data_IF_885159168921
#
_entry.id   IF_885159168921
#
_cell.length_a   1.000
_cell.length_b   1.000
_cell.length_c   1.000
_cell.angle_alpha   90.00
_cell.angle_beta   90.00
_cell.angle_gamma   90.00
#
_symmetry.space_group_name_H-M   'P 1'
#
loop_
_entity.id
_entity.type
_entity.pdbx_description
1 polymer ?
#
# COMPACT_ATOMS: atom_id res chain seq x y z
N UNK A 1 8.72 -0.10 0.63
CA UNK A 1 9.03 -1.29 1.45
C UNK A 1 9.59 -1.88 2.31
N UNK A 2 10.75 -1.71 2.30
CA UNK A 2 11.80 -2.82 3.26
C UNK A 2 12.17 -0.95 4.66
N UNK A 3 11.87 -0.24 4.30
CA UNK A 3 11.52 0.98 5.24
C UNK A 3 10.67 0.63 6.29
N UNK A 4 9.27 0.28 6.03
CA UNK A 4 8.25 -0.04 6.37
C UNK A 4 8.31 -1.56 7.05
N UNK A 5 8.90 -2.56 6.69
CA UNK A 5 9.48 -3.81 7.08
C UNK A 5 10.52 -3.82 8.28
N UNK A 6 11.10 -2.74 8.19
CA UNK A 6 12.06 -2.01 9.68
C UNK A 6 11.79 -1.77 10.19
N UNK A 7 10.75 -0.87 9.69
CA UNK A 7 9.77 -0.22 11.48
C UNK A 7 9.34 -1.21 12.13
N UNK A 8 8.33 -1.92 11.48
CA UNK A 8 7.91 -2.96 11.72
C UNK A 8 8.41 -4.27 12.72
N UNK A 9 9.86 -4.45 12.45
CA UNK A 9 10.64 -5.15 13.07
C UNK A 9 11.25 -4.32 14.44
N UNK A 10 11.59 -2.80 14.75
CA UNK A 10 11.98 -2.20 15.54
C UNK A 10 10.79 -1.97 16.46
N UNK A 11 9.48 -1.90 15.96
CA UNK A 11 7.72 -2.12 16.59
C UNK A 11 7.98 -3.15 17.39
N UNK A 12 8.18 -4.42 17.13
CA UNK A 12 8.13 -5.64 17.92
C UNK A 12 9.62 -5.53 19.04
N UNK A 13 10.32 -4.84 18.66
CA UNK A 13 11.76 -4.86 19.56
C UNK A 13 11.11 -3.85 20.45
N UNK A 14 10.86 -2.89 20.51
CA UNK A 14 10.35 -1.57 20.85
C UNK A 14 9.16 -1.96 21.87
N UNK A 15 7.82 -3.06 21.55
CA UNK A 15 7.14 -3.34 22.45
C UNK A 15 7.25 -4.73 23.28
N UNK A 16 8.35 -5.56 23.29
CA UNK A 16 8.92 -6.55 24.30
C UNK A 16 9.79 -5.76 25.37
N UNK A 17 9.40 -4.52 25.39
CA UNK A 17 10.42 -3.85 26.42
C UNK A 17 8.74 -3.20 27.47
N UNK A 18 8.06 -3.61 28.90
CA UNK A 18 7.10 -2.83 29.21
C UNK A 18 7.61 -1.43 30.12
N UNK A 19 8.30 -0.60 29.75
CA UNK A 19 8.68 0.72 29.98
C UNK A 19 8.22 1.71 29.41
N UNK A 20 7.56 2.39 30.06
CA UNK A 20 6.48 3.15 29.64
C UNK A 20 6.77 4.65 29.75
N UNK A 21 8.04 5.03 29.21
CA UNK A 21 8.40 6.80 28.44
C UNK A 21 7.81 6.74 27.40
N UNK A 22 6.80 7.17 26.96
CA UNK A 22 5.29 8.22 27.03
C UNK A 22 5.34 8.86 25.46
N UNK A 23 6.93 8.91 24.87
CA UNK A 23 6.64 9.58 23.64
C UNK A 23 7.28 8.88 22.63
N UNK A 24 8.50 8.02 22.61
CA UNK A 24 9.03 7.20 21.36
C UNK A 24 8.07 6.03 20.87
N UNK A 25 7.44 5.55 22.05
CA UNK A 25 6.36 4.57 21.47
C UNK A 25 5.35 5.17 20.61
N UNK A 26 4.54 6.20 21.10
CA UNK A 26 3.87 6.70 20.38
C UNK A 26 4.38 7.35 19.01
N UNK A 27 5.26 7.83 19.07
CA UNK A 27 5.89 8.54 17.40
C UNK A 27 6.21 7.17 16.50
N UNK A 28 6.55 6.06 16.99
CA UNK A 28 7.15 4.79 16.24
C UNK A 28 5.56 3.97 15.98
N UNK A 29 5.01 4.49 16.76
CA UNK A 29 3.33 3.84 16.30
C UNK A 29 2.73 4.30 15.28
N UNK A 30 3.26 5.71 15.51
CA UNK A 30 2.27 6.89 14.39
C UNK A 30 3.01 6.21 13.02
N UNK A 31 4.55 6.85 13.00
CA UNK A 31 5.00 6.20 11.61
C UNK A 31 5.26 4.79 11.23
N UNK A 32 5.02 3.95 12.28
CA UNK A 32 4.56 2.81 11.33
C UNK A 32 3.13 3.03 10.75
N UNK A 33 1.78 3.58 11.27
CA UNK A 33 0.93 3.02 10.50
C UNK A 33 0.80 4.29 9.63
N UNK A 34 1.78 5.82 9.05
CA UNK A 34 1.72 6.65 8.23
C UNK A 34 2.60 5.70 6.93
N UNK A 35 3.65 5.24 7.30
CA UNK A 35 4.64 4.53 6.29
C UNK A 35 3.35 3.38 5.84
N UNK A 36 3.20 2.80 6.55
CA UNK A 36 2.06 1.65 6.48
C UNK A 36 1.06 1.96 5.34
N UNK A 37 0.29 3.53 5.10
CA UNK A 37 -0.71 4.03 4.39
C UNK A 37 -0.15 4.79 3.17
N UNK A 38 1.02 5.04 3.50
CA UNK A 38 2.04 5.42 2.34
C UNK A 38 2.35 4.54 1.40
N UNK A 39 2.35 3.49 2.35
CA UNK A 39 3.21 1.99 1.30
C UNK A 39 1.71 1.39 0.87
N UNK A 40 0.28 1.44 1.18
CA UNK A 40 -0.47 0.51 0.50
C UNK A 40 -1.11 1.80 -0.30
N UNK A 41 -1.36 3.00 -0.29
CA UNK A 41 -0.67 3.82 -1.83
C UNK A 41 -0.24 3.60 -3.07
N UNK A 42 1.17 3.55 -2.54
CA UNK A 42 1.79 3.30 -3.63
C UNK A 42 2.02 1.79 -4.45
N UNK A 43 1.75 0.92 -3.30
CA UNK A 43 1.06 -0.29 -3.80
C UNK A 43 -0.11 -0.25 -4.85
N UNK A 44 -1.25 0.06 -4.67
CA UNK A 44 -2.74 0.22 -5.41
C UNK A 44 -2.09 0.94 -6.56
N UNK A 45 -1.61 1.81 -6.24
CA UNK A 45 -0.75 2.82 -7.81
C UNK A 45 -0.06 1.77 -8.78
N UNK A 46 1.24 1.16 -8.11
CA UNK A 46 1.60 -0.29 -9.08
C UNK A 46 0.82 -0.94 -9.57
N UNK A 47 -0.08 -1.68 -8.80
CA UNK A 47 -1.22 -2.34 -9.52
C UNK A 47 -1.99 -1.87 -10.77
N UNK A 48 -2.36 -0.66 -10.21
CA UNK A 48 -3.08 0.24 -11.43
C UNK A 48 -2.24 0.58 -12.81
N UNK A 49 -1.01 0.79 -12.49
CA UNK A 49 0.04 1.01 -13.58
C UNK A 49 0.19 -0.47 -14.34
N UNK A 50 0.34 -1.03 -13.38
CA UNK A 50 0.87 -2.82 -14.07
C UNK A 50 -0.27 -3.15 -14.63
N UNK A 51 -1.64 -2.94 -14.15
CA UNK A 51 -2.45 -3.14 -14.99
C UNK A 51 -2.76 -2.56 -16.14
N UNK A 52 -2.73 -1.05 -16.31
CA UNK A 52 -2.75 -0.23 -17.46
C UNK A 52 -2.12 -1.08 -18.22
N UNK A 53 -0.44 -1.41 -18.18
CA UNK A 53 0.22 -1.22 -19.35
C UNK A 53 0.47 -3.05 -19.60
N UNK A 54 0.18 -3.87 -18.95
CA UNK A 54 -0.63 -4.88 -19.35
C UNK A 54 -2.03 -4.92 -20.49
N UNK A 55 -3.35 -3.93 -19.99
CA UNK A 55 -3.81 -4.27 -21.15
C UNK A 55 -3.66 -3.78 -22.14
N UNK A 56 -2.79 -2.68 -22.31
CA UNK A 56 -1.82 -2.17 -23.23
C UNK A 56 -1.31 -3.20 -24.18
N UNK A 57 -0.22 -3.97 -23.44
CA UNK A 57 0.54 -4.76 -24.25
C UNK A 57 -0.45 -6.28 -24.61
N UNK A 58 -1.35 -6.42 -24.30
CA UNK A 58 -2.52 -7.26 -24.94
C UNK A 58 -2.99 -7.00 -26.24
N UNK A 59 -2.79 -5.25 -26.43
CA UNK A 59 -3.79 -4.52 -27.89
C UNK A 59 -2.24 -4.64 -28.52
N UNK A 60 -1.19 -4.40 -27.95
CA UNK A 60 0.03 -4.89 -29.34
C UNK A 60 0.23 -5.84 -30.08
N UNK A 61 0.38 -5.88 -31.34
CA UNK A 61 0.64 -6.91 -32.36
C UNK A 61 1.91 -6.50 -32.46
N UNK A 62 3.54 -7.70 -32.18
CA UNK A 62 4.61 -7.87 -32.21
C UNK A 62 4.71 -8.56 -33.41
N UNK A 63 5.96 -7.95 -34.37
CA UNK A 63 6.05 -8.84 -35.41
C UNK A 63 7.52 -8.89 -35.16
N UNK A 64 8.10 -10.05 -35.73
CA UNK A 64 9.82 -9.88 -36.06
C UNK A 64 9.88 -9.52 -37.47
N UNK A 65 10.87 -8.78 -37.34
CA UNK A 65 11.51 -7.93 -38.44
C UNK A 65 13.28 -8.06 -38.85
N UNK A 66 13.89 -8.47 -39.08
CA UNK A 66 15.36 -8.35 -39.49
C UNK A 66 15.90 -7.80 -37.75
N UNK A 67 15.90 -9.09 -37.36
CA UNK A 67 16.18 -9.09 -35.60
C UNK A 67 16.04 -8.34 -35.07
N UNK A 68 14.85 -7.39 -35.13
CA UNK A 68 14.31 -6.68 -33.91
C UNK A 68 12.66 -6.75 -34.05
N UNK A 69 12.43 -6.79 -32.50
CA UNK A 69 10.63 -6.90 -32.60
C UNK A 69 9.93 -5.45 -32.73
N UNK A 70 9.11 -5.62 -33.41
CA UNK A 70 8.08 -4.35 -33.81
C UNK A 70 7.02 -4.47 -32.96
N UNK A 71 6.64 -3.83 -32.50
CA UNK A 71 5.47 -3.98 -31.69
C UNK A 71 4.49 -2.55 -31.90
N UNK A 72 2.75 -2.76 -32.34
CA UNK A 72 2.35 -1.92 -33.38
C UNK A 72 0.64 -2.26 -32.70
N UNK A 73 0.18 -1.33 -32.21
CA UNK A 73 -0.84 -1.24 -31.77
C UNK A 73 -2.02 -1.49 -32.16
N UNK A 74 -2.24 -0.99 -33.95
CA UNK A 74 -2.87 -1.01 -35.12
C UNK A 74 -2.25 -1.22 -36.19
N UNK A 75 -1.86 -2.31 -36.82
CA UNK A 75 -1.49 -2.81 -38.18
C UNK A 75 -1.67 -1.91 -39.01
N UNK A 76 -2.64 -1.81 -39.36
CA UNK A 76 -4.10 -1.33 -40.58
C UNK A 76 -3.41 0.37 -40.64
N UNK A 77 -3.19 1.26 -39.17
CA UNK A 77 -3.00 2.40 -39.13
C UNK A 77 -1.40 3.36 -39.91
N UNK A 78 -1.20 3.68 -40.50
CA UNK A 78 0.57 3.65 -40.73
C UNK A 78 1.11 5.28 -40.29
N UNK A 79 0.34 5.95 -39.18
CA UNK A 79 0.79 6.62 -38.45
C UNK A 79 0.86 5.75 -36.90
N UNK A 80 0.48 4.94 -36.64
CA UNK A 80 0.69 4.30 -34.82
C UNK A 80 1.52 3.86 -34.58
N UNK A 81 2.03 4.48 -33.37
CA UNK A 81 3.73 4.99 -32.84
C UNK A 81 3.71 2.97 -32.60
N UNK A 82 5.27 2.91 -33.40
CA UNK A 82 6.01 1.45 -33.05
C UNK A 82 6.94 1.43 -32.33
N UNK A 83 6.87 0.69 -31.64
CA UNK A 83 7.82 0.18 -30.56
C UNK A 83 8.79 -1.08 -30.81
N UNK A 84 10.23 -0.49 -31.02
CA UNK A 84 11.51 -1.61 -31.83
C UNK A 84 12.41 -1.76 -30.61
N UNK A 85 12.46 -3.34 -30.06
CA UNK A 85 13.04 -3.91 -29.27
C UNK A 85 14.07 -4.21 -29.99
N UNK A 86 15.42 -3.70 -30.06
CA UNK A 86 16.75 -4.37 -30.85
C UNK A 86 17.52 -5.68 -30.16
N UNK A 87 18.00 -6.76 -30.87
CA UNK A 87 19.06 -7.47 -29.97
C UNK A 87 18.07 -8.42 -29.57
N UNK A 88 16.86 -9.46 -30.05
CA UNK A 88 16.03 -10.25 -29.62
C UNK A 88 16.13 -11.05 -30.54
N UNK A 89 16.27 -12.39 -30.69
CA UNK A 89 16.02 -14.01 -31.65
C UNK A 89 14.12 -13.82 -31.55
N UNK A 90 13.84 -14.00 -30.47
CA UNK A 90 12.66 -14.00 -30.76
C UNK A 90 11.43 -13.26 -29.78
N UNK A 91 10.72 -12.33 -30.83
CA UNK A 91 9.35 -11.75 -29.84
C UNK A 91 8.58 -12.03 -29.31
N UNK A 92 8.27 -13.28 -29.35
CA UNK A 92 7.56 -14.02 -28.52
C UNK A 92 7.76 -14.30 -27.23
N UNK A 93 8.97 -14.36 -26.98
CA UNK A 93 9.77 -14.74 -25.67
C UNK A 93 9.90 -13.54 -24.89
N UNK A 94 10.03 -12.56 -25.56
CA UNK A 94 10.17 -11.14 -24.99
C UNK A 94 8.57 -11.05 -24.66
N UNK A 95 8.02 -10.85 -25.30
CA UNK A 95 6.63 -10.46 -24.94
C UNK A 95 6.02 -11.20 -23.68
N UNK A 96 6.28 -12.68 -23.80
CA UNK A 96 5.79 -13.66 -22.89
C UNK A 96 6.36 -12.87 -21.58
N UNK A 97 7.61 -13.20 -21.43
CA UNK A 97 8.11 -12.57 -20.31
C UNK A 97 8.17 -10.91 -20.01
N UNK A 98 7.38 -10.41 -20.41
CA UNK A 98 7.12 -8.91 -19.84
C UNK A 98 5.70 -9.28 -19.45
N UNK A 99 5.00 -9.50 -19.90
CA UNK A 99 3.61 -10.12 -19.84
C UNK A 99 3.74 -10.85 -17.82
N UNK A 100 4.42 -11.64 -18.16
CA UNK A 100 4.84 -12.60 -16.96
C UNK A 100 5.23 -11.30 -15.79
N UNK A 101 6.19 -10.76 -15.72
CA UNK A 101 6.98 -9.70 -14.78
C UNK A 101 6.04 -8.90 -14.26
N UNK A 102 4.93 -8.39 -15.63
CA UNK A 102 3.72 -7.61 -15.04
C UNK A 102 2.78 -7.91 -14.28
N UNK A 103 2.30 -9.32 -14.62
CA UNK A 103 1.57 -9.87 -13.69
C UNK A 103 2.18 -10.60 -12.34
N UNK A 104 3.55 -10.99 -11.78
CA UNK A 104 4.31 -10.82 -10.88
C UNK A 104 3.93 -9.95 -10.12
N UNK A 105 4.35 -8.30 -11.28
CA UNK A 105 4.20 -7.26 -10.36
C UNK A 105 2.49 -6.77 -9.64
N UNK A 106 1.81 -7.31 -10.20
CA UNK A 106 0.44 -7.27 -9.75
C UNK A 106 0.15 -7.84 -8.55
N UNK A 107 0.72 -9.06 -8.63
CA UNK A 107 0.24 -10.04 -7.45
C UNK A 107 1.15 -9.71 -6.39
N UNK A 108 1.88 -9.36 -6.33
CA UNK A 108 2.92 -9.15 -5.07
C UNK A 108 2.66 -7.95 -4.81
N UNK A 109 2.46 -6.56 -5.68
CA UNK A 109 1.89 -5.57 -4.63
C UNK A 109 0.75 -5.36 -4.05
N UNK A 110 -0.20 -6.69 -4.79
CA UNK A 110 -1.50 -6.73 -4.36
C UNK A 110 -1.16 -7.60 -3.20
N UNK A 111 -0.80 -8.47 -2.73
CA UNK A 111 0.08 -9.32 -1.96
C UNK A 111 0.01 -7.82 -0.66
N UNK A 112 1.38 -7.14 -1.06
CA UNK A 112 1.66 -5.96 -0.12
C UNK A 112 0.63 -4.89 0.35
N UNK A 113 -0.04 -4.82 -0.39
CA UNK A 113 -1.22 -3.90 -0.09
C UNK A 113 -2.32 -4.42 1.22
N UNK A 114 -2.60 -5.78 0.88
CA UNK A 114 -3.41 -6.44 1.82
C UNK A 114 -2.84 -6.33 2.96
N UNK A 115 -1.55 -6.92 3.22
CA UNK A 115 -0.36 -6.28 4.24
C UNK A 115 -0.84 -5.02 5.01
N UNK A 116 -0.32 -4.48 4.33
CA UNK A 116 -0.07 -3.03 4.19
C UNK A 116 -1.18 -2.40 5.26
N UNK A 117 -2.63 -2.85 4.19
CA UNK A 117 -4.07 -2.48 5.25
C UNK A 117 -4.42 -3.37 6.30
N UNK A 118 -4.20 -4.38 6.66
CA UNK A 118 -4.19 -5.63 8.01
C UNK A 118 -3.43 -4.96 9.21
N UNK A 119 -2.24 -4.05 9.04
CA UNK A 119 -1.44 -3.52 9.69
C UNK A 119 -2.15 -2.07 10.04
N UNK A 120 -2.66 -1.04 9.08
CA UNK A 120 -3.14 0.19 8.71
C UNK A 120 -4.48 -0.41 9.92
N UNK A 121 -4.75 -1.85 9.37
CA UNK A 121 -6.40 -1.75 10.49
C UNK A 121 -6.52 -2.32 11.88
N UNK A 122 -4.73 -3.01 11.96
CA UNK A 122 -4.77 -3.22 13.54
C UNK A 122 -4.56 -2.17 14.47
N UNK A 123 -3.92 -1.54 13.94
CA UNK A 123 -3.10 -0.25 14.50
C UNK A 123 -4.49 0.99 14.70
N UNK A 124 -5.45 1.16 13.58
CA UNK A 124 -6.36 2.16 13.91
C UNK A 124 -7.16 1.18 15.12
N UNK A 125 -7.32 -0.25 14.81
CA UNK A 125 -8.26 -0.95 15.94
C UNK A 125 -7.68 -0.59 16.89
N UNK A 126 -6.45 -0.76 17.65
CA UNK A 126 -5.98 -0.31 19.10
C UNK A 126 -5.84 0.47 19.36
N UNK A 127 -6.15 2.21 18.43
CA UNK A 127 -6.16 3.51 19.11
C UNK A 127 -7.63 3.28 19.10
N UNK A 128 -8.55 3.00 18.77
CA UNK A 128 -10.23 3.72 18.72
C UNK A 128 -10.76 2.40 19.31
N UNK A 129 -10.60 1.21 19.20
CA UNK A 129 -11.11 0.31 19.81
C UNK A 129 -11.57 0.39 21.48
N UNK A 130 -10.68 1.83 22.22
CA UNK A 130 -10.84 2.22 23.35
C UNK A 130 -12.21 3.04 23.47
N UNK A 131 -12.65 3.66 22.81
CA UNK A 131 -13.95 4.30 22.91
C UNK A 131 -14.34 3.80 23.93
N UNK A 132 -14.15 3.29 25.12
CA UNK A 132 -15.63 3.56 26.24
C UNK A 132 -15.94 4.81 26.17
N UNK A 133 -17.20 5.10 25.98
CA UNK A 133 -18.02 5.98 26.68
C UNK A 133 -17.75 6.29 27.77
N UNK A 134 -16.63 7.51 28.12
CA UNK A 134 -16.41 8.12 29.23
C UNK A 134 -17.55 9.31 29.64
N UNK A 135 -18.59 8.41 29.57
CA UNK A 135 -19.56 9.61 30.48
C UNK A 135 -19.28 9.54 31.44
N UNK A 136 -18.42 10.42 31.88
CA UNK A 136 -17.96 11.07 33.25
C UNK A 136 -19.71 11.17 33.69
N UNK A 137 -20.06 10.60 34.24
CA UNK A 137 -21.16 11.19 35.14
C UNK A 137 -20.35 11.61 36.13
N UNK A 138 -20.26 12.85 36.59
CA UNK A 138 -19.96 13.79 37.65
C UNK A 138 -21.40 13.75 38.24
N UNK A 139 -22.01 12.87 39.41
CA UNK A 139 -23.06 13.19 40.10
C UNK A 139 -23.50 14.28 40.96
N UNK A 140 -23.89 15.01 39.78
CA UNK A 140 -23.97 16.57 40.63
C UNK A 140 -25.26 16.49 41.32
N UNK A 141 -25.27 15.62 42.30
CA UNK A 141 -26.52 15.42 43.66
C UNK A 141 -25.51 16.14 44.72
N UNK A 142 -25.68 17.10 45.28
CA UNK A 142 -26.67 17.64 45.54
C UNK A 142 -26.44 19.33 45.33
N UNK A 143 -27.28 20.03 45.08
CA UNK A 143 -27.75 21.55 44.88
C UNK A 143 -29.05 21.53 46.02
N UNK A 144 -28.36 22.77 47.17
CA UNK A 144 -29.23 23.29 47.64
C UNK A 144 -29.52 22.51 49.15
N UNK A 145 -28.90 22.54 50.02
CA UNK A 145 -30.01 22.47 51.42
C UNK A 145 -29.05 23.86 51.73
N UNK A 146 -29.85 25.55 52.15
CA UNK A 146 -30.21 26.90 52.56
C UNK A 146 -30.86 26.24 54.03
N UNK A 147 -30.12 26.97 55.53
CA UNK A 147 -30.44 27.49 56.29
C UNK A 147 -29.29 27.07 57.18
N UNK A 148 -28.51 28.05 58.02
CA UNK A 148 -28.78 29.33 58.99
C UNK A 148 -28.86 29.00 60.19
N UNK A 149 -28.08 29.68 61.11
CA UNK A 149 -27.63 30.03 62.35
C UNK A 149 -27.91 29.34 63.95
N UNK A 150 -27.04 28.77 64.61
CA UNK A 150 -26.61 29.77 65.76
C UNK A 150 -25.57 29.41 66.38
#
# INVERSE_FOLDING_TARGET
>A
VCVVALVGFVMLCISYQPDEKTCVQFTVKLMYFLLSALALVACVLAVAFAAHHYLQMTKFTCDTILDSCQCKLDTADPLSRTFIYQDTADCDSLTSALNLYLLLQMVLNLIAALVCLSACFVMWKHRYQVFYVGIRFYPLTASEGHQEKV
#
